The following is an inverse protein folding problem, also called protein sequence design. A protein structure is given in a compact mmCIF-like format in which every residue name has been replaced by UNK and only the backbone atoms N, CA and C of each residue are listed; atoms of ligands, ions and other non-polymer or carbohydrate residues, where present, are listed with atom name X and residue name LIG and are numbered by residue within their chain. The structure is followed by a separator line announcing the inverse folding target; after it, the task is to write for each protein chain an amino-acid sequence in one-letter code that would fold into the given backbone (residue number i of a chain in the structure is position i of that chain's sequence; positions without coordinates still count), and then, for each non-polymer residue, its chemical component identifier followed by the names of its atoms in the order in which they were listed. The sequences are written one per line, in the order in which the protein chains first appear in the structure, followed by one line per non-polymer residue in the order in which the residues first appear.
data_IF_947888334311
#
_entry.id   IF_947888334311
#
_cell.length_a   1.000
_cell.length_b   1.000
_cell.length_c   1.000
_cell.angle_alpha   90.00
_cell.angle_beta   90.00
_cell.angle_gamma   90.00
#
_symmetry.space_group_name_H-M   'P 1'
#
loop_
_entity.id
_entity.type
_entity.pdbx_description
1 polymer ?
#
# COMPACT_ATOMS: atom_id res chain seq x y z
N UNK A 1 3.24 13.45 16.64
CA UNK A 1 4.19 12.39 15.97
C UNK A 1 3.85 11.09 14.98
N UNK A 2 2.80 10.27 15.19
CA UNK A 2 2.14 9.57 14.44
C UNK A 2 1.34 10.06 13.32
N UNK A 3 0.52 11.05 14.05
CA UNK A 3 -0.81 11.99 13.06
C UNK A 3 0.02 12.99 12.44
N UNK A 4 1.25 13.35 12.82
CA UNK A 4 1.67 14.53 11.65
C UNK A 4 2.23 13.82 10.54
N UNK A 5 3.18 12.59 10.64
CA UNK A 5 3.62 11.99 9.67
C UNK A 5 2.67 11.74 8.62
N UNK A 6 1.57 10.88 8.71
CA UNK A 6 0.24 10.62 8.10
C UNK A 6 -0.17 11.86 7.09
N UNK A 7 0.09 13.15 7.68
CA UNK A 7 -0.35 14.11 7.09
C UNK A 7 0.86 14.60 6.20
N UNK A 8 1.67 14.44 5.95
CA UNK A 8 2.99 15.08 5.08
C UNK A 8 2.84 13.81 4.26
N UNK A 9 2.44 12.09 3.75
CA UNK A 9 2.47 11.40 3.33
C UNK A 9 0.89 11.74 1.93
N UNK A 10 0.12 12.10 2.43
CA UNK A 10 -1.14 12.42 1.92
C UNK A 10 -0.55 13.75 1.25
N UNK A 11 0.38 15.00 1.31
CA UNK A 11 0.29 15.74 1.05
C UNK A 11 2.01 15.36 -0.31
N UNK A 12 2.29 14.99 0.36
CA UNK A 12 3.22 14.18 -0.72
C UNK A 12 2.75 13.89 -2.01
N UNK A 13 2.25 12.62 -2.32
CA UNK A 13 1.11 11.59 -2.89
C UNK A 13 0.07 12.40 -3.58
N UNK A 14 -0.72 13.82 -3.05
CA UNK A 14 -1.18 14.65 -3.99
C UNK A 14 -0.22 16.20 -4.59
N UNK A 15 0.69 16.52 -4.12
CA UNK A 15 1.09 17.31 -4.93
C UNK A 15 1.81 16.25 -5.75
N UNK A 16 2.64 15.22 -6.15
CA UNK A 16 3.08 14.29 -6.94
C UNK A 16 1.67 14.13 -8.16
N UNK A 17 0.39 14.07 -7.83
CA UNK A 17 -0.38 13.38 -8.95
C UNK A 17 -0.90 15.02 -9.04
N UNK A 18 -0.82 16.30 -8.73
CA UNK A 18 -1.13 17.27 -8.92
C UNK A 18 0.20 18.02 -10.24
N UNK A 19 1.16 17.88 -9.76
CA UNK A 19 2.47 18.36 -10.56
C UNK A 19 2.07 17.39 -11.73
N UNK A 20 1.94 15.97 -11.77
CA UNK A 20 2.12 15.60 -13.49
C UNK A 20 0.86 15.96 -14.12
N UNK A 21 -0.30 16.42 -13.04
CA UNK A 21 -1.76 16.95 -13.88
C UNK A 21 -1.06 18.19 -14.32
N UNK A 22 -0.43 19.22 -13.50
CA UNK A 22 -0.02 20.35 -13.95
C UNK A 22 0.67 20.26 -15.55
N UNK A 23 1.93 19.71 -15.56
CA UNK A 23 2.47 19.39 -16.41
C UNK A 23 1.40 18.84 -17.82
N UNK A 24 0.64 18.38 -17.78
CA UNK A 24 -0.15 17.99 -18.61
C UNK A 24 -1.34 19.16 -18.98
N UNK A 25 -1.71 19.80 -18.74
CA UNK A 25 -2.39 20.78 -18.71
C UNK A 25 -1.78 22.99 -18.78
N UNK A 26 -0.58 22.78 -18.79
CA UNK A 26 0.14 23.92 -18.91
C UNK A 26 -0.31 24.92 -19.86
N UNK A 27 -0.95 24.43 -20.86
CA UNK A 27 -1.38 25.43 -22.56
C UNK A 27 -2.96 25.35 -22.40
N UNK A 28 -3.55 25.10 -21.34
CA UNK A 28 -4.95 25.17 -21.59
C UNK A 28 -5.53 26.68 -21.04
N UNK A 29 -5.96 27.63 -22.15
CA UNK A 29 -6.32 28.92 -21.78
C UNK A 29 -7.59 28.75 -21.07
N UNK A 30 -7.28 29.42 -19.55
CA UNK A 30 -8.95 29.79 -18.83
C UNK A 30 -10.58 29.79 -19.63
N UNK A 31 -10.89 28.97 -19.58
CA UNK A 31 -12.65 29.31 -20.40
C UNK A 31 -12.89 30.66 -19.67
N UNK A 32 -13.10 31.60 -20.21
CA UNK A 32 -14.18 32.78 -19.91
C UNK A 32 -15.89 32.09 -20.00
N UNK A 33 -16.40 32.27 -18.61
CA UNK A 33 -17.76 32.03 -18.15
C UNK A 33 -18.71 31.37 -19.28
N UNK A 34 -18.69 30.09 -19.33
CA UNK A 34 -19.78 29.26 -19.59
C UNK A 34 -19.98 28.28 -18.41
N UNK A 35 -19.86 28.32 -17.03
CA UNK A 35 -20.07 27.69 -16.06
C UNK A 35 -21.09 26.77 -15.59
N UNK A 36 -22.88 27.11 -16.44
CA UNK A 36 -23.60 26.72 -15.42
C UNK A 36 -24.39 25.48 -16.34
N UNK A 37 -23.76 25.79 -17.88
CA UNK A 37 -25.02 25.30 -18.92
C UNK A 37 -24.16 23.39 -19.05
N UNK A 38 -22.62 23.40 -18.85
CA UNK A 38 -22.25 22.63 -18.49
C UNK A 38 -22.22 21.78 -17.20
N UNK A 39 -22.58 22.05 -15.91
CA UNK A 39 -22.59 21.82 -14.75
C UNK A 39 -23.96 21.06 -14.55
N UNK A 40 -24.96 21.12 -15.28
CA UNK A 40 -26.49 20.31 -15.39
C UNK A 40 -25.97 19.08 -16.18
N UNK A 41 -25.42 19.10 -17.28
CA UNK A 41 -25.34 17.88 -17.72
C UNK A 41 -24.11 16.86 -17.45
N UNK A 42 -23.22 17.37 -16.65
CA UNK A 42 -21.91 17.14 -15.54
C UNK A 42 -22.30 16.23 -14.46
N UNK A 43 -23.89 16.71 -14.03
CA UNK A 43 -24.49 16.38 -13.28
C UNK A 43 -25.24 14.86 -12.83
N UNK A 44 -25.92 15.17 -14.81
CA UNK A 44 -27.16 13.91 -15.04
C UNK A 44 -26.28 12.81 -15.09
N UNK A 45 -24.85 12.74 -14.95
CA UNK A 45 -23.98 11.46 -15.39
C UNK A 45 -22.84 11.57 -14.14
N UNK A 46 -23.18 12.08 -13.08
CA UNK A 46 -22.21 12.17 -11.86
C UNK A 46 -22.08 10.69 -11.27
N UNK A 47 -23.59 9.85 -11.05
CA UNK A 47 -23.10 8.35 -10.65
C UNK A 47 -22.60 7.46 -12.01
N UNK A 48 -22.58 7.61 -12.88
CA UNK A 48 -21.74 7.08 -14.30
C UNK A 48 -20.39 7.38 -13.90
N UNK A 49 -19.80 8.57 -13.90
CA UNK A 49 -18.30 8.89 -14.04
C UNK A 49 -18.37 8.28 -12.58
N UNK A 50 -18.69 8.68 -11.78
CA UNK A 50 -18.62 7.77 -10.35
C UNK A 50 -18.28 6.42 -10.20
N UNK A 51 -19.09 5.94 -11.03
CA UNK A 51 -18.72 4.48 -11.00
C UNK A 51 -17.63 4.15 -11.81
N UNK A 52 -18.02 4.81 -12.70
CA UNK A 52 -16.04 4.42 -13.72
C UNK A 52 -14.70 4.84 -13.08
N UNK A 53 -14.98 5.54 -12.27
CA UNK A 53 -14.02 6.55 -11.32
C UNK A 53 -13.54 5.14 -10.39
N UNK A 54 -14.74 5.04 -9.35
CA UNK A 54 -14.39 3.69 -8.49
C UNK A 54 -14.54 2.32 -8.84
N UNK A 55 -14.27 2.00 -10.41
CA UNK A 55 -13.38 1.07 -10.72
C UNK A 55 -12.37 1.48 -10.98
N UNK A 56 -11.86 2.23 -11.51
CA UNK A 56 -10.47 2.53 -12.20
C UNK A 56 -9.27 2.77 -10.71
N UNK A 57 -10.07 3.40 -9.79
CA UNK A 57 -8.86 4.01 -8.36
C UNK A 57 -9.40 2.96 -7.28
N UNK A 58 -7.60 2.56 -7.46
CA UNK A 58 -7.85 1.54 -6.21
C UNK A 58 -8.10 1.65 -4.89
N UNK A 59 -7.18 3.00 -4.40
CA UNK A 59 -7.74 4.09 -2.83
C UNK A 59 -8.75 4.43 -2.61
N UNK A 60 -10.23 4.10 -3.08
CA UNK A 60 -11.87 4.58 -2.61
C UNK A 60 -11.94 4.29 -1.70
N UNK A 61 -11.50 2.68 -1.41
CA UNK A 61 -12.22 2.34 -0.11
C UNK A 61 -11.53 2.45 1.25
N UNK A 62 -11.87 2.39 2.24
CA UNK A 62 -11.24 2.91 3.89
C UNK A 62 -10.52 1.74 3.89
N UNK A 63 -10.93 0.25 3.80
CA UNK A 63 -10.62 -0.61 3.71
C UNK A 63 -8.70 -1.02 3.30
N UNK A 64 -8.33 -0.26 1.97
CA UNK A 64 -7.46 -0.11 1.41
C UNK A 64 -6.31 0.69 1.91
N UNK A 65 -7.12 1.96 2.37
CA UNK A 65 -5.85 2.35 3.16
C UNK A 65 -5.60 2.19 4.62
N UNK A 66 -6.36 1.32 5.53
CA UNK A 66 -5.98 0.65 6.43
C UNK A 66 -4.99 -0.38 6.66
N UNK A 67 -5.27 -1.31 5.32
CA UNK A 67 -5.17 -2.27 4.84
C UNK A 67 -2.98 -2.12 4.77
N UNK A 68 -2.93 -0.81 3.87
CA UNK A 68 -1.85 -0.02 3.14
C UNK A 68 -1.27 0.18 5.01
N UNK A 69 -1.99 0.96 5.66
CA UNK A 69 -1.24 2.00 6.80
C UNK A 69 -0.92 0.46 7.83
N UNK A 70 -0.89 -0.66 7.95
CA UNK A 70 -0.91 -2.08 8.66
C UNK A 70 0.56 -2.28 8.08
N UNK A 71 0.25 -2.81 6.62
CA UNK A 71 1.48 -3.25 6.18
C UNK A 71 2.70 -2.56 6.46
N UNK A 72 2.16 -1.21 5.96
CA UNK A 72 3.85 -0.24 6.14
C UNK A 72 4.36 -0.30 7.32
N UNK A 73 3.31 -0.51 8.38
CA UNK A 73 3.79 -0.81 9.92
C UNK A 73 4.51 -1.91 10.50
N UNK A 74 4.13 -2.99 9.84
CA UNK A 74 4.99 -4.36 9.74
C UNK A 74 6.00 -4.70 8.80
N UNK A 75 6.35 -3.54 8.11
CA UNK A 75 7.47 -3.46 7.30
C UNK A 75 7.99 -3.06 7.94
N UNK A 76 8.23 -1.89 8.44
CA UNK A 76 8.98 -0.47 9.56
C UNK A 76 9.05 -1.40 10.91
N UNK A 77 8.68 -2.63 11.25
CA UNK A 77 8.75 -3.80 12.52
C UNK A 77 9.96 -4.16 11.69
N UNK A 78 9.56 -4.94 10.55
CA UNK A 78 10.55 -5.93 10.14
C UNK A 78 12.21 -5.13 9.69
N UNK A 79 12.08 -3.91 9.23
CA UNK A 79 13.23 -3.16 8.90
C UNK A 79 14.06 -2.91 9.85
N UNK A 80 13.37 -3.00 11.09
CA UNK A 80 13.93 -2.47 12.19
C UNK A 80 14.83 -3.56 12.59
N UNK A 81 15.04 -5.05 12.35
CA UNK A 81 15.55 -6.47 13.11
C UNK A 81 16.57 -5.49 12.32
N UNK A 82 18.15 -6.15 12.85
CA UNK A 82 19.34 -6.79 12.09
C UNK A 82 19.37 -8.15 11.91
N UNK A 83 20.49 -8.12 10.71
CA UNK A 83 20.22 -9.19 10.15
C UNK A 83 22.46 -10.01 10.71
N UNK A 84 22.84 -9.13 12.04
CA UNK A 84 24.15 -9.12 11.98
C UNK A 84 24.04 -8.36 13.52
N UNK A 85 24.87 -9.03 14.54
CA UNK A 85 24.21 -8.57 16.03
C UNK A 85 25.46 -7.42 16.26
N UNK A 86 25.66 -6.42 16.01
CA UNK A 86 25.97 -4.88 16.57
C UNK A 86 26.94 -5.47 18.27
N UNK A 87 26.17 -6.20 19.33
CA UNK A 87 26.18 -5.97 20.46
C UNK A 87 27.49 -7.05 20.56
N UNK A 88 29.02 -6.19 20.99
CA UNK A 88 30.12 -6.62 21.29
C UNK A 88 30.29 -6.08 22.43
N UNK A 89 29.15 -6.39 23.73
CA UNK A 89 28.98 -6.11 25.01
C UNK A 89 30.49 -6.94 25.55
N UNK A 90 31.25 -8.14 24.80
CA UNK A 90 32.10 -8.91 25.41
C UNK A 90 33.33 -9.19 24.39
N UNK A 91 34.30 -9.21 24.52
CA UNK A 91 35.61 -9.87 23.25
C UNK A 91 35.18 -11.13 22.96
N UNK A 92 34.71 -11.42 22.42
CA UNK A 92 34.47 -12.58 21.35
C UNK A 92 35.27 -13.53 20.61
N UNK A 93 35.60 -15.00 20.62
CA UNK A 93 36.60 -15.76 19.93
C UNK A 93 35.89 -15.82 18.43
N UNK A 94 37.03 -15.62 17.54
CA UNK A 94 36.51 -15.74 16.58
C UNK A 94 35.25 -17.18 16.03
N UNK A 95 35.31 -17.90 16.55
CA UNK A 95 34.60 -18.84 16.90
C UNK A 95 32.72 -18.68 17.15
N UNK A 96 33.07 -17.68 18.57
CA UNK A 96 31.63 -17.44 18.90
C UNK A 96 31.24 -16.21 18.25
N UNK A 97 31.96 -15.43 17.63
CA UNK A 97 31.13 -14.83 16.84
C UNK A 97 30.69 -14.76 15.44
N UNK A 98 31.38 -16.08 14.78
CA UNK A 98 30.56 -16.26 13.66
C UNK A 98 29.19 -16.97 14.41
N UNK A 99 29.48 -17.85 15.47
CA UNK A 99 28.39 -18.60 15.82
C UNK A 99 27.37 -17.72 16.15
N UNK A 100 27.03 -16.78 17.00
CA UNK A 100 26.11 -15.66 17.25
C UNK A 100 25.67 -14.85 15.51
N UNK A 101 26.62 -14.49 14.44
CA UNK A 101 26.15 -13.81 13.53
C UNK A 101 25.20 -15.05 12.36
N UNK A 102 25.97 -16.55 12.66
CA UNK A 102 24.66 -17.27 12.14
C UNK A 102 23.61 -17.46 12.94
N UNK A 103 23.66 -17.37 14.08
CA UNK A 103 22.17 -17.26 14.83
C UNK A 103 21.28 -15.99 14.86
N UNK A 104 21.76 -14.79 14.65
CA UNK A 104 21.09 -13.60 14.48
C UNK A 104 20.40 -14.06 13.15
N UNK A 105 21.42 -13.89 12.12
CA UNK A 105 21.28 -14.23 10.69
C UNK A 105 19.85 -15.36 10.43
N UNK A 106 19.70 -16.46 11.22
CA UNK A 106 18.87 -17.90 11.09
C UNK A 106 17.98 -17.12 11.66
N UNK A 107 17.61 -16.72 12.86
CA UNK A 107 16.80 -16.03 13.73
C UNK A 107 15.54 -14.65 12.84
N UNK A 108 16.58 -14.20 12.09
CA UNK A 108 15.86 -13.09 11.33
C UNK A 108 15.37 -13.43 9.97
N UNK A 109 15.49 -14.56 9.44
CA UNK A 109 15.66 -14.94 8.70
C UNK A 109 14.04 -15.99 7.97
N UNK A 110 14.12 -16.87 9.18
CA UNK A 110 12.78 -17.86 9.89
C UNK A 110 11.96 -16.51 10.47
N UNK A 111 12.01 -15.56 11.06
CA UNK A 111 11.04 -14.19 11.35
C UNK A 111 10.41 -13.91 9.95
N UNK A 112 11.08 -13.37 8.92
CA UNK A 112 10.62 -12.57 8.12
C UNK A 112 9.93 -13.94 7.06
N UNK A 113 10.43 -15.29 6.69
CA UNK A 113 9.69 -15.94 6.28
C UNK A 113 8.39 -16.72 6.75
N UNK A 114 8.51 -16.66 7.49
CA UNK A 114 7.33 -17.53 8.55
C UNK A 114 6.22 -16.02 9.17
N UNK A 115 6.58 -15.99 10.37
CA UNK A 115 5.83 -14.90 11.12
C UNK A 115 5.34 -13.93 10.46
N UNK A 116 6.73 -12.84 9.90
CA UNK A 116 6.51 -11.63 9.28
C UNK A 116 4.87 -11.64 8.20
N UNK A 117 5.60 -12.56 6.93
CA UNK A 117 5.07 -13.10 6.21
C UNK A 117 3.35 -12.92 6.33
N UNK A 118 3.15 -14.17 7.11
CA UNK A 118 1.80 -14.59 8.07
C UNK A 118 1.10 -13.65 8.42
N UNK A 119 1.81 -12.55 9.47
CA UNK A 119 1.22 -11.10 9.87
C UNK A 119 0.55 -10.42 8.66
N UNK A 120 1.28 -10.15 7.40
CA UNK A 120 0.30 -9.82 6.51
C UNK A 120 -0.74 -10.12 5.80
N UNK A 121 -0.69 -11.66 5.41
CA UNK A 121 -1.55 -12.17 5.03
C UNK A 121 -2.62 -12.05 6.11
N UNK A 122 -2.61 -12.24 6.80
CA UNK A 122 -3.98 -12.31 8.06
C UNK A 122 -4.46 -10.94 8.44
N UNK A 123 -3.50 -9.91 8.10
CA UNK A 123 -3.75 -8.39 7.76
C UNK A 123 -4.61 -8.15 6.92
N UNK A 124 -4.16 -8.35 5.84
CA UNK A 124 -5.29 -8.10 4.17
C UNK A 124 -6.33 -9.11 4.34
N UNK A 125 -6.68 -9.79 4.81
CA UNK A 125 -7.63 -10.43 5.17
C UNK A 125 -8.64 -9.99 5.99
N UNK A 126 -7.87 -9.55 7.07
CA UNK A 126 -8.78 -9.28 8.02
C UNK A 126 -9.47 -8.05 7.63
N UNK A 127 -8.54 -6.87 7.03
CA UNK A 127 -8.91 -5.92 6.07
C UNK A 127 -10.04 -5.96 5.18
N UNK A 128 -10.11 -7.02 4.69
CA UNK A 128 -10.93 -7.24 3.37
C UNK A 128 -12.08 -8.23 3.97
N UNK A 129 -11.97 -8.99 4.95
CA UNK A 129 -13.04 -10.04 5.62
C UNK A 129 -14.91 -9.11 5.08
N UNK A 130 -14.95 -7.91 5.63
CA UNK A 130 -16.54 -7.77 5.23
C UNK A 130 -16.42 -6.56 4.33
N UNK A 131 -15.83 -6.67 3.13
CA UNK A 131 -15.72 -6.31 1.61
C UNK A 131 -16.89 -7.16 1.11
N UNK A 132 -17.35 -8.40 1.38
CA UNK A 132 -17.85 -8.77 0.34
C UNK A 132 -17.83 -9.11 -1.10
N UNK A 133 -18.70 -9.34 -1.97
CA UNK A 133 -18.12 -10.12 -3.20
C UNK A 133 -18.08 -8.61 -4.12
N UNK A 134 -17.00 -8.39 -4.85
CA UNK A 134 -16.91 -7.78 -5.88
C UNK A 134 -15.38 -7.34 -6.35
N UNK A 135 -14.95 -6.28 -6.29
CA UNK A 135 -13.28 -5.88 -6.74
C UNK A 135 -12.13 -6.07 -5.68
N UNK A 136 -12.46 -6.31 -4.75
CA UNK A 136 -11.79 -7.17 -3.60
C UNK A 136 -12.63 -8.76 -2.38
N UNK A 137 -13.04 -9.38 -3.57
CA UNK A 137 -13.58 -10.53 -3.22
C UNK A 137 -12.28 -10.90 -2.74
N UNK A 138 -11.53 -11.51 -1.59
CA UNK A 138 -10.45 -12.94 -1.03
C UNK A 138 -11.41 -13.62 -1.11
N UNK A 139 -12.17 -14.34 -1.43
CA UNK A 139 -13.01 -15.53 -2.01
C UNK A 139 -12.92 -16.04 -3.27
N UNK A 140 -12.38 -15.03 -4.04
CA UNK A 140 -12.38 -15.44 -5.65
C UNK A 140 -11.10 -16.28 -6.13
N UNK A 141 -11.89 -17.76 -6.61
CA UNK A 141 -11.33 -18.65 -7.16
C UNK A 141 -11.01 -18.65 -8.65
N UNK A 142 -11.64 -17.99 -9.29
CA UNK A 142 -11.49 -18.32 -10.75
C UNK A 142 -9.94 -17.07 -11.00
N UNK A 143 -9.36 -17.58 -11.73
CA UNK A 143 -8.14 -17.38 -12.03
C UNK A 143 -8.46 -16.05 -12.92
N UNK A 144 -8.92 -16.29 -13.63
CA UNK A 144 -9.45 -14.98 -14.83
C UNK A 144 -9.40 -13.80 -14.27
N UNK A 145 -10.25 -13.76 -13.53
CA UNK A 145 -11.18 -12.54 -12.77
C UNK A 145 -10.15 -12.21 -11.65
N UNK A 146 -9.03 -12.77 -11.32
CA UNK A 146 -7.93 -12.36 -10.02
C UNK A 146 -7.49 -11.58 -10.98
N UNK A 147 -7.33 -11.88 -11.79
CA UNK A 147 -6.24 -11.31 -13.01
C UNK A 147 -6.33 -9.62 -13.42
N UNK A 148 -7.86 -9.73 -13.04
CA UNK A 148 -8.47 -8.44 -13.43
C UNK A 148 -8.80 -7.64 -12.57
N UNK A 149 -8.85 -7.66 -11.54
CA UNK A 149 -9.46 -7.38 -10.19
C UNK A 149 -8.01 -6.58 -9.22
N UNK A 150 -9.13 -5.13 -8.78
CA UNK A 150 -8.25 -4.68 -7.19
C UNK A 150 -7.51 -5.09 -6.57
N UNK A 151 -8.05 -6.24 -6.17
CA UNK A 151 -7.34 -7.21 -4.70
C UNK A 151 -5.87 -7.74 -6.01
N UNK A 152 -5.69 -8.27 -6.85
CA UNK A 152 -4.21 -8.44 -7.32
C UNK A 152 -3.29 -6.82 -7.79
N UNK A 153 -4.29 -5.70 -8.16
CA UNK A 153 -3.48 -4.47 -7.97
C UNK A 153 -2.83 -4.68 -6.39
N UNK A 154 -3.77 -4.34 -5.82
CA UNK A 154 -3.04 -3.89 -3.78
C UNK A 154 -2.06 -4.76 -3.79
N UNK A 155 -2.02 -6.45 -4.04
CA UNK A 155 -1.00 -7.46 -4.08
C UNK A 155 0.10 -7.28 -4.22
N UNK A 156 0.08 -6.52 -5.90
CA UNK A 156 1.43 -6.55 -6.29
C UNK A 156 2.20 -4.99 -5.29
N UNK A 157 1.21 -3.93 -5.36
CA UNK A 157 1.71 -2.60 -5.05
C UNK A 157 2.14 -3.35 -3.01
N UNK A 158 1.46 -4.12 -2.66
CA UNK A 158 1.97 -4.58 -0.88
C UNK A 158 3.46 -5.40 -1.17
N UNK A 159 3.59 -6.16 -2.42
CA UNK A 159 4.48 -6.61 -2.98
C UNK A 159 5.67 -5.82 -3.05
N UNK A 160 5.47 -4.42 -3.74
CA UNK A 160 6.17 -3.70 -4.47
C UNK A 160 7.21 -2.58 -3.07
N UNK A 161 6.21 -2.20 -1.58
CA UNK A 161 7.01 -1.73 -0.75
C UNK A 161 6.69 -2.61 -0.09
N UNK A 162 7.56 -4.14 -0.22
CA UNK A 162 8.66 -5.24 0.56
C UNK A 162 9.76 -5.01 0.01
N UNK A 163 9.86 -4.66 -0.86
CA UNK A 163 11.08 -5.21 -1.76
C UNK A 163 12.11 -3.78 -1.54
#
# INVERSE_FOLDING_TARGET
LISEVSSDYRKIGLRLILEKSVEKYSGCKKPEAKYDFYKIEAMQNYKEIQRKLHREILFVRREVHDALAKVITLCNEASSMTLISHRLDKCLTPEQFNSLQLQTAAKTIKYLKGQWLEKIINTVKICFREVGKGAFNIRQTDPWVYDVVKLKRLVNLIIQYMQ
#
